data_IF_369542717073
#
_entry.id   IF_369542717073
#
_cell.length_a   1.000
_cell.length_b   1.000
_cell.length_c   1.000
_cell.angle_alpha   90.00
_cell.angle_beta   90.00
_cell.angle_gamma   90.00
#
_symmetry.space_group_name_H-M   'P 1'
#
loop_
_entity.id
_entity.type
_entity.pdbx_description
1 polymer ?
#
# COMPACT_ATOMS: atom_id res chain seq x y z
N UNK A 1 12.30 -3.87 16.32
CA UNK A 1 11.65 -4.32 17.74
C UNK A 1 10.64 -3.30 18.24
N UNK A 2 11.32 -2.59 18.65
CA UNK A 2 10.08 -1.19 19.54
C UNK A 2 8.60 -0.90 18.83
N UNK A 3 8.76 -0.80 17.26
CA UNK A 3 7.29 -0.60 16.47
C UNK A 3 6.46 -2.21 16.65
N UNK A 4 7.12 -3.34 16.34
CA UNK A 4 6.59 -4.70 17.15
C UNK A 4 5.92 -4.52 18.36
N UNK A 5 6.35 -3.97 19.28
CA UNK A 5 6.05 -4.31 20.98
C UNK A 5 4.79 -2.90 20.79
N UNK A 6 4.78 -1.27 19.93
CA UNK A 6 4.03 -0.78 20.07
C UNK A 6 2.89 -1.07 19.54
N UNK A 7 2.67 -1.81 18.28
CA UNK A 7 1.68 -2.10 17.60
C UNK A 7 1.26 -3.45 18.23
N UNK A 8 1.88 -4.15 19.08
CA UNK A 8 0.81 -5.14 19.84
C UNK A 8 0.80 -4.98 20.99
N UNK A 9 0.96 -3.62 21.52
CA UNK A 9 0.18 -3.01 22.45
C UNK A 9 -1.11 -1.80 22.63
N UNK A 10 -0.81 -1.63 21.06
CA UNK A 10 -2.25 -0.49 20.09
C UNK A 10 -3.34 -2.10 19.69
N UNK A 11 -2.84 -2.93 19.73
CA UNK A 11 -4.11 -4.11 19.43
C UNK A 11 -4.49 -4.76 20.31
N UNK A 12 -4.02 -4.93 21.30
CA UNK A 12 -4.49 -5.33 23.10
C UNK A 12 -5.06 -3.85 23.59
N UNK A 13 -5.11 -2.86 22.84
CA UNK A 13 -5.78 -1.33 23.45
C UNK A 13 -7.27 -1.31 22.98
N UNK A 14 -7.11 -1.84 21.52
CA UNK A 14 -8.56 -2.01 20.32
C UNK A 14 -9.25 -3.00 21.10
N UNK A 15 -8.54 -4.00 21.55
CA UNK A 15 -9.37 -5.20 21.59
C UNK A 15 -10.13 -4.89 23.07
N UNK A 16 -9.62 -4.59 23.73
CA UNK A 16 -10.00 -3.85 25.60
C UNK A 16 -11.32 -3.01 24.92
N UNK A 17 -10.87 -1.83 24.23
CA UNK A 17 -11.83 -0.80 23.35
C UNK A 17 -12.98 -1.49 23.19
N UNK A 18 -12.61 -2.83 22.33
CA UNK A 18 -14.00 -3.52 21.61
C UNK A 18 -14.98 -4.15 23.03
N UNK A 19 -13.91 -4.84 23.66
CA UNK A 19 -15.08 -5.88 24.82
C UNK A 19 -15.14 -4.91 26.29
N UNK A 20 -14.92 -3.50 25.94
CA UNK A 20 -15.65 -2.19 27.10
C UNK A 20 -17.07 -1.80 26.53
N UNK A 21 -16.77 -1.67 24.90
CA UNK A 21 -17.67 -0.98 23.87
C UNK A 21 -19.05 -1.57 23.63
N UNK A 22 -19.28 -3.04 24.51
CA UNK A 22 -19.83 -4.16 24.17
C UNK A 22 -21.63 -4.02 24.34
N UNK A 23 -21.87 -2.65 24.98
CA UNK A 23 -23.44 -2.21 25.19
C UNK A 23 -23.33 -2.11 23.44
N UNK A 24 -24.73 -3.25 23.22
CA UNK A 24 -25.32 -3.29 21.75
C UNK A 24 -25.70 -2.00 21.40
N UNK A 25 -25.21 -0.81 20.57
CA UNK A 25 -26.21 0.10 19.51
C UNK A 25 -26.54 -0.08 17.97
N UNK A 26 -27.52 0.26 18.43
CA UNK A 26 -28.12 0.09 16.96
C UNK A 26 -27.69 1.37 15.90
N UNK A 27 -27.47 0.70 14.94
CA UNK A 27 -26.68 1.36 13.71
C UNK A 27 -27.93 1.46 12.27
N UNK A 28 -28.79 2.24 12.01
CA UNK A 28 -29.38 2.56 11.00
C UNK A 28 -28.32 2.51 9.48
N UNK A 29 -28.23 2.26 8.60
CA UNK A 29 -27.46 2.48 7.38
C UNK A 29 -28.49 2.38 6.84
N UNK A 30 -28.80 3.59 6.02
CA UNK A 30 -29.77 3.63 4.65
C UNK A 30 -31.28 3.24 4.76
N UNK A 31 -31.02 1.84 4.64
CA UNK A 31 -32.40 0.98 4.84
C UNK A 31 -32.22 -0.42 5.67
N UNK A 32 -31.11 -0.18 6.11
CA UNK A 32 -30.77 -1.74 7.04
C UNK A 32 -30.28 -1.42 8.40
N UNK A 33 -31.15 -1.72 9.12
CA UNK A 33 -30.46 -1.44 10.71
C UNK A 33 -29.76 -3.00 11.27
N UNK A 34 -28.62 -2.72 12.27
CA UNK A 34 -28.11 -3.79 12.52
C UNK A 34 -27.86 -3.02 13.66
N UNK A 35 -28.23 -4.57 15.12
CA UNK A 35 -27.71 -3.61 16.21
C UNK A 35 -26.59 -4.70 16.74
N UNK A 36 -25.34 -4.25 17.26
CA UNK A 36 -24.23 -4.38 17.83
C UNK A 36 -23.37 -3.85 18.47
N UNK A 37 -22.25 -4.38 19.14
CA UNK A 37 -21.37 -3.12 19.88
C UNK A 37 -20.84 -2.36 18.97
N UNK A 38 -20.32 -1.37 19.18
CA UNK A 38 -19.18 0.03 18.54
C UNK A 38 -18.40 -0.46 18.02
N UNK A 39 -17.68 -0.92 19.02
CA UNK A 39 -16.48 -1.42 18.92
C UNK A 39 -16.46 -2.55 17.23
N UNK A 40 -17.07 -3.47 17.61
CA UNK A 40 -17.08 -4.36 16.35
C UNK A 40 -17.29 -3.60 15.15
N UNK A 41 -18.47 -2.51 15.18
CA UNK A 41 -18.62 -1.37 14.19
C UNK A 41 -17.57 -0.63 13.44
N UNK A 42 -16.86 -0.34 14.48
CA UNK A 42 -15.47 0.66 14.69
C UNK A 42 -14.67 -0.04 13.26
N UNK A 43 -14.16 -1.40 14.59
CA UNK A 43 -13.27 -2.15 13.59
C UNK A 43 -13.39 -2.85 12.10
N UNK A 44 -14.90 -3.54 11.95
CA UNK A 44 -15.01 -3.62 10.46
C UNK A 44 -15.23 -2.40 9.63
N UNK A 45 -15.65 -1.41 9.93
CA UNK A 45 -15.33 -0.17 9.45
C UNK A 45 -13.52 0.55 8.74
N UNK A 46 -12.80 0.85 9.96
CA UNK A 46 -11.58 0.23 9.80
C UNK A 46 -11.34 -0.55 9.02
N UNK A 47 -11.56 -2.18 8.94
CA UNK A 47 -10.87 -3.02 8.30
C UNK A 47 -11.14 -2.48 6.56
N UNK A 48 -12.40 -2.77 6.42
CA UNK A 48 -12.83 -1.81 5.18
C UNK A 48 -12.12 -0.60 4.20
N UNK A 49 -11.95 0.19 5.42
CA UNK A 49 -11.23 1.56 4.97
C UNK A 49 -9.47 1.07 4.57
N UNK A 50 -9.03 -0.10 5.04
CA UNK A 50 -7.69 -0.05 5.18
C UNK A 50 -7.95 -0.62 3.57
N UNK A 51 -8.98 -1.95 3.29
CA UNK A 51 -8.90 -2.62 1.99
C UNK A 51 -9.11 -2.15 0.75
N UNK A 52 -9.98 -0.90 1.44
CA UNK A 52 -10.07 -0.10 0.03
C UNK A 52 -8.82 0.78 -0.51
N UNK A 53 -7.95 1.09 0.76
CA UNK A 53 -6.99 1.95 0.46
C UNK A 53 -5.92 0.98 -0.47
N UNK A 54 -5.84 -0.20 0.07
CA UNK A 54 -4.56 -1.33 -0.54
C UNK A 54 -5.20 -1.58 -1.83
N UNK A 55 -6.64 -1.66 -2.29
CA UNK A 55 -7.20 -1.63 -3.35
C UNK A 55 -6.69 -1.00 -4.77
N UNK A 56 -6.73 0.52 -3.64
CA UNK A 56 -6.58 2.12 -4.63
C UNK A 56 -4.58 1.77 -5.05
N UNK A 57 -3.95 0.91 -4.09
CA UNK A 57 -2.37 0.89 -4.87
C UNK A 57 -1.98 0.04 -5.81
N UNK A 58 -3.29 -1.13 -6.13
CA UNK A 58 -2.74 -2.34 -7.45
C UNK A 58 -2.80 -1.08 -8.78
N UNK A 59 -3.24 -0.11 -9.08
CA UNK A 59 -2.85 0.36 -9.81
C UNK A 59 -1.43 0.76 -10.70
N UNK A 60 -0.84 1.21 -9.25
CA UNK A 60 0.46 1.73 -9.50
C UNK A 60 1.63 0.34 -9.96
N UNK A 61 1.15 -0.47 -9.73
CA UNK A 61 2.13 -2.16 -9.25
C UNK A 61 2.09 -2.38 -10.94
N UNK A 62 0.95 -2.28 -12.18
CA UNK A 62 0.54 -2.28 -13.40
C UNK A 62 1.34 -1.62 -14.29
N UNK A 63 1.97 -0.51 -14.09
CA UNK A 63 2.77 0.29 -14.48
C UNK A 63 4.19 -0.36 -14.62
N UNK A 64 4.17 -0.94 -15.97
CA UNK A 64 5.05 -1.68 -16.60
C UNK A 64 6.33 -0.36 -16.60
N UNK A 65 7.40 -0.78 -16.10
CA UNK A 65 8.89 -0.54 -15.65
C UNK A 65 9.55 -0.56 -17.43
N UNK A 66 9.08 0.72 -18.09
CA UNK A 66 9.87 0.83 -19.43
C UNK A 66 11.09 1.25 -18.79
N UNK A 67 11.80 0.52 -18.79
CA UNK A 67 13.52 0.58 -19.22
C UNK A 67 13.99 1.90 -19.87
N UNK A 68 13.82 3.21 -19.61
CA UNK A 68 14.69 4.10 -20.33
C UNK A 68 15.63 3.68 -20.51
N UNK A 69 16.27 2.49 -21.82
CA UNK A 69 17.16 2.51 -22.25
C UNK A 69 18.19 3.45 -22.59
N UNK A 70 19.15 3.67 -21.63
CA UNK A 70 20.09 4.65 -21.78
C UNK A 70 20.94 4.55 -23.13
N UNK A 71 20.82 5.60 -24.16
CA UNK A 71 21.15 5.04 -25.57
C UNK A 71 22.63 4.81 -24.94
N UNK A 72 23.75 4.22 -25.51
CA UNK A 72 25.32 3.91 -25.89
C UNK A 72 25.72 5.18 -26.88
N UNK A 73 26.29 6.07 -26.50
CA UNK A 73 26.75 7.35 -27.65
C UNK A 73 28.32 6.80 -27.89
N UNK A 74 28.89 5.71 -27.20
CA UNK A 74 30.00 5.55 -26.88
C UNK A 74 30.76 4.73 -28.10
N UNK A 75 29.73 4.14 -28.80
CA UNK A 75 30.43 3.23 -29.95
C UNK A 75 30.82 3.16 -31.68
N UNK A 76 30.11 4.70 -31.71
CA UNK A 76 30.63 5.23 -33.05
C UNK A 76 31.72 5.87 -32.97
N UNK A 77 32.02 6.85 -32.10
CA UNK A 77 33.60 6.94 -31.52
C UNK A 77 34.71 6.14 -32.05
N UNK A 78 34.65 4.99 -31.66
CA UNK A 78 35.66 4.04 -31.90
C UNK A 78 35.43 3.57 -32.54
N UNK A 79 34.89 3.33 -33.25
CA UNK A 79 34.99 2.83 -34.82
C UNK A 79 35.18 3.75 -35.98
N UNK A 80 35.32 5.15 -36.15
CA UNK A 80 35.58 6.32 -36.57
C UNK A 80 37.48 6.43 -36.50
N UNK A 81 38.16 6.33 -35.04
CA UNK A 81 38.97 6.54 -34.79
C UNK A 81 40.18 5.27 -35.14
N UNK A 82 39.65 4.15 -35.19
CA UNK A 82 40.26 3.50 -35.90
C UNK A 82 40.48 3.04 -37.18
N UNK A 83 39.56 3.77 -38.20
CA UNK A 83 39.21 3.61 -39.25
C UNK A 83 40.42 5.02 -39.95
N UNK A 84 40.44 6.19 -38.96
CA UNK A 84 41.36 6.89 -39.17
C UNK A 84 42.53 6.58 -38.90
N UNK A 85 42.93 5.83 -38.13
CA UNK A 85 44.13 5.46 -37.99
C UNK A 85 44.82 4.30 -38.90
N UNK A 86 43.72 3.47 -39.44
CA UNK A 86 44.20 2.49 -40.29
C UNK A 86 44.86 3.44 -41.95
N UNK A 87 44.41 4.22 -42.15
CA UNK A 87 44.92 5.21 -43.71
C UNK A 87 45.85 6.01 -43.55
N UNK A 88 46.87 6.13 -42.46
CA UNK A 88 48.07 7.26 -42.13
C UNK A 88 48.98 5.57 -42.17
#
# INVERSE_FOLDING_TARGET
>A
MIYFIISLVLVLVAVIFALSNSEAVEVQFLFWGYEGSLALILLLTFLLGMLTVLLSLIPGFFKKKSVKKEEEPNKEVEVKQTIDNASQ
#
